data_IF_924783789518
#
_entry.id   IF_924783789518
#
_cell.length_a   1.000
_cell.length_b   1.000
_cell.length_c   1.000
_cell.angle_alpha   90.00
_cell.angle_beta   90.00
_cell.angle_gamma   90.00
#
_symmetry.space_group_name_H-M   'P 1'
#
loop_
_entity.id
_entity.type
_entity.pdbx_description
1 polymer ?
#
# COMPACT_ATOMS: atom_id res chain seq x y z
N UNK A 1 3.95 -2.36 -7.48
CA UNK A 1 4.27 -1.00 -8.27
C UNK A 1 3.09 -0.05 -7.88
N UNK A 2 3.67 1.36 -8.01
CA UNK A 2 3.46 2.38 -7.85
C UNK A 2 3.59 2.58 -6.34
N UNK A 3 4.60 2.05 -5.90
CA UNK A 3 5.22 2.48 -4.74
C UNK A 3 6.31 2.52 -4.44
N UNK A 4 6.85 3.89 -3.84
CA UNK A 4 8.50 4.10 -3.93
C UNK A 4 8.85 4.43 -2.11
N UNK A 5 10.05 3.74 -1.93
CA UNK A 5 10.63 4.71 -0.52
C UNK A 5 11.44 5.79 -0.51
N UNK A 6 11.41 6.66 0.07
CA UNK A 6 12.37 7.96 0.19
C UNK A 6 12.98 8.11 1.24
N UNK A 7 14.14 8.39 1.60
CA UNK A 7 15.23 8.40 2.49
C UNK A 7 15.28 9.85 2.52
N UNK A 8 15.55 10.62 1.84
CA UNK A 8 15.89 12.07 2.20
C UNK A 8 14.78 13.05 1.20
N UNK A 9 14.47 14.14 1.81
CA UNK A 9 13.61 15.32 1.24
C UNK A 9 14.22 16.12 0.19
N UNK A 10 15.19 15.97 -0.24
CA UNK A 10 15.64 16.36 -1.51
C UNK A 10 15.28 15.39 -2.59
N UNK A 11 15.16 13.99 -2.10
CA UNK A 11 14.14 12.87 -3.36
C UNK A 11 12.99 13.10 -3.64
N UNK A 12 11.83 13.58 -2.70
CA UNK A 12 10.50 13.35 -2.31
C UNK A 12 10.17 13.58 -3.78
N UNK A 13 10.19 15.19 -4.33
CA UNK A 13 8.97 15.55 -5.08
C UNK A 13 9.52 14.64 -6.22
N UNK A 14 11.13 14.43 -6.66
CA UNK A 14 11.06 13.45 -7.80
C UNK A 14 10.35 12.25 -7.73
N UNK A 15 10.18 11.47 -6.64
CA UNK A 15 9.69 10.08 -6.15
C UNK A 15 8.10 10.48 -6.39
N UNK A 16 7.45 11.69 -6.04
CA UNK A 16 5.97 11.71 -6.11
C UNK A 16 5.61 11.97 -7.72
N UNK A 17 6.25 12.66 -8.49
CA UNK A 17 6.07 12.63 -9.88
C UNK A 17 6.14 11.52 -10.32
N UNK A 18 7.15 10.55 -10.12
CA UNK A 18 7.57 8.98 -11.11
C UNK A 18 6.43 8.40 -10.58
N UNK A 19 6.23 7.96 -8.95
CA UNK A 19 5.05 6.95 -8.58
C UNK A 19 3.65 7.43 -9.27
N UNK A 20 3.30 9.45 -9.43
CA UNK A 20 2.27 9.29 -9.86
C UNK A 20 1.79 8.62 -11.72
N UNK A 21 2.70 9.00 -12.12
CA UNK A 21 2.95 8.60 -13.56
C UNK A 21 2.87 7.06 -13.73
N UNK A 22 3.60 6.08 -12.90
CA UNK A 22 3.48 4.48 -12.91
C UNK A 22 1.61 4.51 -12.55
N UNK A 23 0.94 5.26 -11.84
CA UNK A 23 0.17 5.04 -10.80
C UNK A 23 -1.25 5.03 -12.03
N UNK A 24 -0.68 6.28 -12.47
CA UNK A 24 -2.14 6.76 -13.66
C UNK A 24 -2.04 5.79 -15.17
N UNK A 25 -0.77 5.16 -15.21
CA UNK A 25 -0.59 4.77 -16.23
C UNK A 25 -0.96 3.38 -15.93
N UNK A 26 -0.62 2.28 -14.54
CA UNK A 26 -0.99 1.06 -14.39
C UNK A 26 -2.61 0.91 -13.81
N UNK A 27 -3.23 1.85 -13.37
CA UNK A 27 -3.74 2.19 -12.22
C UNK A 27 -4.98 2.78 -12.56
N UNK A 28 -4.75 3.99 -13.50
CA UNK A 28 -5.92 4.60 -14.09
C UNK A 28 -6.13 5.99 -13.15
N UNK A 29 -5.73 6.20 -11.99
CA UNK A 29 -5.94 6.88 -11.33
C UNK A 29 -4.55 7.08 -10.58
N UNK A 30 -3.74 8.46 -10.43
CA UNK A 30 -2.68 9.43 -10.29
C UNK A 30 -2.66 9.21 -9.00
N UNK A 31 -3.28 9.61 -7.84
CA UNK A 31 -3.69 10.06 -6.28
C UNK A 31 -2.36 8.82 -5.77
N UNK A 32 -1.79 9.58 -5.22
CA UNK A 32 -0.51 9.23 -4.21
C UNK A 32 -0.87 9.48 -2.34
N UNK A 33 -0.56 8.96 -1.82
CA UNK A 33 0.01 9.36 -0.35
C UNK A 33 1.13 8.76 -0.13
N UNK A 34 1.51 9.56 1.17
CA UNK A 34 2.73 8.55 1.85
C UNK A 34 2.79 8.47 3.30
N UNK A 35 3.18 7.03 3.68
CA UNK A 35 3.20 6.78 5.12
C UNK A 35 4.85 6.50 5.62
N UNK A 36 4.85 6.62 6.86
CA UNK A 36 5.84 6.20 7.73
C UNK A 36 6.56 4.86 6.60
N UNK A 37 8.08 4.73 6.34
CA UNK A 37 8.27 3.40 5.74
C UNK A 37 9.13 2.59 7.43
N UNK A 38 8.53 1.24 7.31
CA UNK A 38 9.15 0.75 8.36
C UNK A 38 10.20 -0.49 7.81
N UNK A 39 11.75 -0.22 8.10
CA UNK A 39 12.56 -1.26 7.45
C UNK A 39 12.77 -3.07 7.52
N UNK A 40 11.96 -3.14 9.02
CA UNK A 40 12.15 -4.63 9.31
C UNK A 40 11.00 -4.88 9.58
N UNK A 41 9.60 -4.71 8.64
CA UNK A 41 8.23 -5.70 9.43
C UNK A 41 8.30 -6.56 8.92
N UNK A 42 7.08 -7.62 9.54
CA UNK A 42 6.58 -8.50 9.18
C UNK A 42 5.70 -8.26 8.42
N UNK A 43 4.97 -8.75 7.21
CA UNK A 43 3.94 -8.55 6.62
C UNK A 43 2.94 -9.71 7.22
N UNK A 44 2.12 -9.36 7.96
CA UNK A 44 0.70 -10.34 8.53
C UNK A 44 -0.44 -9.09 7.56
N UNK A 45 -1.10 -10.63 7.57
CA UNK A 45 -2.69 -10.07 6.83
C UNK A 45 -3.52 -11.05 6.92
N UNK A 46 -4.66 -10.79 7.15
CA UNK A 46 -5.81 -11.28 7.93
C UNK A 46 -7.05 -12.41 6.75
N UNK A 47 -7.60 -13.16 7.01
CA UNK A 47 -8.47 -13.65 5.94
C UNK A 47 -9.99 -13.12 6.37
N UNK A 48 -10.62 -12.09 6.34
CA UNK A 48 -11.95 -12.51 6.16
C UNK A 48 -13.29 -12.65 5.49
N UNK A 49 -14.19 -13.46 5.60
CA UNK A 49 -15.49 -13.80 5.12
C UNK A 49 -16.47 -13.26 5.97
N UNK A 50 -17.78 -12.09 4.85
CA UNK A 50 -18.82 -11.83 5.63
C UNK A 50 -20.09 -11.96 4.77
N UNK A 51 -21.35 -12.42 5.54
CA UNK A 51 -22.44 -12.74 5.02
C UNK A 51 -23.36 -12.05 4.34
N UNK A 52 -22.80 -10.27 4.51
CA UNK A 52 -23.61 -9.47 4.16
C UNK A 52 -24.89 -9.19 4.88
N UNK A 53 -25.07 -9.93 6.11
CA UNK A 53 -26.01 -10.20 6.79
C UNK A 53 -25.78 -9.25 8.04
N UNK A 54 -24.62 -8.88 8.11
CA UNK A 54 -23.96 -8.28 9.24
C UNK A 54 -23.07 -8.74 10.20
N UNK A 55 -22.84 -10.67 10.12
CA UNK A 55 -21.98 -11.36 10.32
C UNK A 55 -20.75 -11.30 9.69
N UNK A 56 -19.58 -11.58 10.18
CA UNK A 56 -17.94 -12.36 9.59
C UNK A 56 -17.35 -12.84 10.36
N UNK A 57 -16.74 -13.67 9.71
CA UNK A 57 -15.70 -14.61 10.65
C UNK A 57 -14.23 -14.39 10.00
N UNK A 58 -12.97 -14.27 10.97
CA UNK A 58 -11.68 -14.22 10.31
C UNK A 58 -11.21 -15.85 10.57
N UNK A 59 -10.69 -16.15 8.93
CA UNK A 59 -9.49 -17.24 8.89
C UNK A 59 -8.29 -17.53 9.53
N UNK A 60 -7.80 -16.56 10.61
CA UNK A 60 -6.09 -16.93 11.10
C UNK A 60 -5.84 -15.68 10.53
N UNK A 61 -4.22 -15.91 10.69
CA UNK A 61 -3.60 -14.75 9.73
C UNK A 61 -2.63 -15.68 9.24
N UNK A 62 -1.62 -14.94 7.60
CA UNK A 62 -0.31 -15.21 7.61
C UNK A 62 0.70 -14.56 7.58
N UNK A 63 1.54 -15.24 7.42
CA UNK A 63 3.02 -14.41 7.05
C UNK A 63 3.83 -14.17 5.80
N UNK A 64 3.84 -13.10 5.50
CA UNK A 64 3.92 -13.01 3.54
C UNK A 64 5.07 -12.35 3.27
#
# INVERSE_FOLDING_TARGET
RGMRVVHTEAALAGAIATTRREAGAAFGNDVVYMEKYLAQPRHIEFQVLGDGEGQAIHLGERDC
#
